data_IF_018454675041
#
_entry.id   IF_018454675041
#
_cell.length_a   1.000
_cell.length_b   1.000
_cell.length_c   1.000
_cell.angle_alpha   90.00
_cell.angle_beta   90.00
_cell.angle_gamma   90.00
#
_symmetry.space_group_name_H-M   'P 1'
#
loop_
_entity.id
_entity.type
_entity.pdbx_description
1 polymer ?
#
# COMPACT_ATOMS: atom_id res chain seq x y z
N UNK A 1 -11.33 -10.87 -12.32
CA UNK A 1 -10.35 -10.41 -12.01
C UNK A 1 -9.11 -10.92 -11.06
N UNK A 2 -8.34 -10.86 -11.58
CA UNK A 2 -7.03 -10.55 -10.18
C UNK A 2 -7.29 -10.14 -8.69
N UNK A 3 -7.52 -10.94 -7.93
CA UNK A 3 -7.53 -10.16 -6.72
C UNK A 3 -6.17 -9.71 -6.17
N UNK A 4 -5.64 -8.23 -6.17
CA UNK A 4 -4.79 -7.57 -6.11
C UNK A 4 -4.73 -6.34 -5.45
N UNK A 5 -4.09 -5.92 -4.44
CA UNK A 5 -3.99 -4.57 -3.77
C UNK A 5 -2.60 -3.40 -4.35
N UNK A 6 -2.45 -2.58 -5.16
CA UNK A 6 -1.66 -1.91 -5.25
C UNK A 6 -1.56 -0.69 -4.25
N UNK A 7 -0.71 0.05 -3.78
CA UNK A 7 -0.32 1.15 -3.62
C UNK A 7 1.12 2.00 -3.82
N UNK A 8 0.44 3.26 -4.39
CA UNK A 8 1.43 4.35 -4.83
C UNK A 8 1.64 5.46 -4.09
N UNK A 9 2.58 6.25 -4.07
CA UNK A 9 2.85 7.47 -3.44
C UNK A 9 3.20 8.28 -4.30
N UNK A 10 2.72 10.00 -4.59
CA UNK A 10 3.22 10.44 -5.29
C UNK A 10 3.07 12.16 -4.75
N UNK A 11 3.92 13.05 -4.81
CA UNK A 11 4.21 14.71 -4.40
C UNK A 11 5.46 14.94 -4.22
N UNK A 12 5.56 16.49 -3.99
CA UNK A 12 7.13 17.28 -3.73
C UNK A 12 7.41 16.64 -2.51
N UNK A 13 7.89 15.17 -2.42
CA UNK A 13 9.11 15.14 -1.12
C UNK A 13 10.85 15.88 -1.92
N UNK A 14 11.25 15.70 -2.42
CA UNK A 14 12.43 16.42 -2.60
C UNK A 14 13.14 17.73 -3.41
N UNK A 15 14.30 17.89 -3.33
CA UNK A 15 14.50 19.20 -4.63
C UNK A 15 14.42 18.77 -5.45
N UNK A 16 14.55 17.78 -6.15
CA UNK A 16 14.70 16.86 -7.54
C UNK A 16 13.09 16.51 -7.99
N UNK A 17 12.10 16.94 -7.52
CA UNK A 17 10.75 16.72 -8.24
C UNK A 17 9.74 15.59 -7.79
N UNK A 18 8.59 15.75 -8.35
CA UNK A 18 7.65 14.34 -7.78
C UNK A 18 8.41 13.10 -8.22
N UNK A 19 8.49 12.18 -7.30
CA UNK A 19 8.67 10.87 -7.08
C UNK A 19 7.63 10.35 -7.41
N UNK A 20 6.66 9.31 -8.32
CA UNK A 20 5.73 8.38 -8.03
C UNK A 20 6.56 7.05 -8.13
N UNK A 21 6.16 6.82 -6.67
CA UNK A 21 6.60 5.44 -6.26
C UNK A 21 5.39 4.48 -5.96
N UNK A 22 5.29 3.49 -6.81
CA UNK A 22 4.28 2.44 -6.49
C UNK A 22 4.72 0.63 -6.28
N UNK A 23 3.65 -0.11 -5.37
CA UNK A 23 3.88 -1.10 -5.08
C UNK A 23 2.69 -2.05 -5.39
N UNK A 24 2.46 -3.47 -6.18
CA UNK A 24 1.90 -4.26 -6.20
C UNK A 24 1.81 -5.30 -5.80
N UNK A 25 0.93 -6.13 -5.08
CA UNK A 25 0.73 -7.42 -4.97
C UNK A 25 -0.60 -8.02 -4.97
N UNK A 26 -0.30 -9.23 -5.62
CA UNK A 26 -1.25 -10.46 -5.64
C UNK A 26 -2.11 -10.99 -4.22
N UNK A 27 -3.03 -11.60 -4.65
CA UNK A 27 -3.56 -12.35 -3.35
C UNK A 27 -2.57 -13.43 -2.94
N UNK A 28 -1.98 -14.26 -3.51
CA UNK A 28 -0.98 -15.48 -3.46
C UNK A 28 0.33 -14.98 -3.02
N UNK A 29 0.49 -13.44 -2.61
CA UNK A 29 1.37 -13.05 -2.27
C UNK A 29 1.31 -12.27 -0.82
N UNK A 30 -0.06 -12.59 -0.29
CA UNK A 30 -0.39 -11.79 0.60
C UNK A 30 -0.93 -12.75 1.68
N UNK A 31 -0.56 -12.62 3.12
CA UNK A 31 -1.38 -13.48 4.18
C UNK A 31 -2.61 -13.43 4.24
N UNK A 32 -3.46 -14.62 4.71
CA UNK A 32 -4.54 -14.42 4.18
C UNK A 32 -5.80 -13.78 5.16
N UNK A 33 -5.00 -13.42 6.61
CA UNK A 33 -5.43 -12.60 7.80
C UNK A 33 -5.09 -10.94 6.84
N UNK A 34 -4.61 -10.89 6.84
CA UNK A 34 -3.74 -9.34 6.46
C UNK A 34 -4.96 -9.02 4.66
N UNK A 35 -5.17 -9.75 4.30
CA UNK A 35 -6.53 -9.74 2.79
C UNK A 35 -7.79 -9.19 3.11
N UNK A 36 -7.80 -10.43 4.20
CA UNK A 36 -9.24 -10.68 4.65
C UNK A 36 -9.33 -9.04 5.41
N UNK A 37 -8.67 -8.28 6.52
CA UNK A 37 -8.90 -7.41 6.86
C UNK A 37 -8.66 -6.20 6.18
N UNK A 38 -7.67 -6.03 5.21
CA UNK A 38 -8.34 -5.29 4.12
C UNK A 38 -9.33 -5.08 3.48
N UNK A 39 -9.96 -5.76 2.82
CA UNK A 39 -11.11 -6.21 2.18
C UNK A 39 -12.64 -6.09 3.16
N UNK A 40 -12.49 -6.73 4.30
CA UNK A 40 -13.61 -6.09 5.27
C UNK A 40 -13.67 -4.61 5.55
N UNK A 41 -12.19 -4.17 5.93
CA UNK A 41 -12.34 -2.60 6.22
C UNK A 41 -12.80 -1.81 4.66
N UNK A 42 -12.22 -2.41 3.86
CA UNK A 42 -13.04 -1.37 2.42
C UNK A 42 -14.10 -2.16 2.37
N UNK A 43 -14.73 -2.70 2.60
CA UNK A 43 -16.00 -2.61 2.63
C UNK A 43 -17.24 -1.91 3.00
N UNK A 44 -16.36 -2.25 4.90
CA UNK A 44 -17.06 -1.29 5.33
C UNK A 44 -17.57 0.41 5.64
N UNK A 45 -16.55 0.65 4.67
CA UNK A 45 -16.42 2.38 4.79
C UNK A 45 -16.71 2.30 3.29
N UNK A 46 -17.83 1.49 2.39
CA UNK A 46 -18.04 1.77 1.21
C UNK A 46 -17.09 2.27 -0.16
N UNK A 47 -15.61 1.62 0.47
CA UNK A 47 -14.41 1.62 -0.80
C UNK A 47 -14.95 1.95 -1.70
N UNK A 48 -15.17 0.90 -2.52
CA UNK A 48 -15.78 0.25 -4.06
C UNK A 48 -16.58 1.44 -4.52
N UNK A 49 -17.65 1.98 -4.01
CA UNK A 49 -18.30 2.90 -4.61
C UNK A 49 -18.14 4.52 -4.26
N UNK A 50 -17.03 4.27 -3.13
CA UNK A 50 -16.63 5.91 -2.51
C UNK A 50 -16.53 7.07 -3.60
N UNK A 51 -16.79 8.34 -3.70
CA UNK A 51 -16.08 8.99 -5.01
C UNK A 51 -15.09 9.61 -4.52
N UNK A 52 -14.57 10.24 -5.46
CA UNK A 52 -13.11 10.80 -5.86
C UNK A 52 -12.84 11.90 -4.45
N UNK A 53 -11.98 12.08 -3.64
CA UNK A 53 -12.00 12.96 -3.06
C UNK A 53 -11.82 14.12 -3.48
N UNK A 54 -11.60 15.42 -3.40
CA UNK A 54 -11.45 16.38 -3.73
C UNK A 54 -9.79 16.91 -4.11
N UNK A 55 -9.76 17.39 -5.59
CA UNK A 55 -8.10 17.53 -5.92
C UNK A 55 -7.91 18.12 -4.86
N UNK A 56 -6.25 17.25 -4.80
CA UNK A 56 -4.85 17.74 -3.51
C UNK A 56 -4.41 19.47 -3.91
N UNK A 57 -4.02 19.34 -3.14
CA UNK A 57 -2.98 20.71 -3.06
C UNK A 57 -2.00 20.41 -3.66
N UNK A 58 -1.24 21.76 -4.15
CA UNK A 58 -0.42 20.89 -5.13
C UNK A 58 0.62 20.64 -4.24
N UNK A 59 1.23 21.06 -3.01
CA UNK A 59 2.43 20.66 -2.17
C UNK A 59 1.76 19.00 -1.51
N UNK A 60 0.81 18.83 -1.53
CA UNK A 60 -0.08 17.71 -0.92
C UNK A 60 0.75 16.36 -1.20
N UNK A 61 0.62 15.41 -0.01
CA UNK A 61 0.93 14.17 0.08
C UNK A 61 -0.05 12.84 -1.01
N UNK A 62 -0.30 12.54 -2.05
CA UNK A 62 -1.27 11.57 -2.44
C UNK A 62 -0.87 10.13 -1.94
N UNK A 63 -1.66 9.54 -1.70
CA UNK A 63 -1.86 7.85 -1.65
C UNK A 63 -2.42 7.19 -2.70
N UNK A 64 -2.46 6.85 -3.56
CA UNK A 64 -2.97 5.85 -4.85
C UNK A 64 -3.29 4.41 -4.33
N UNK A 65 -4.74 4.19 -3.98
CA UNK A 65 -4.61 3.04 -3.81
C UNK A 65 -5.50 2.04 -4.57
N UNK A 66 -5.43 1.08 -4.99
CA UNK A 66 -6.39 0.25 -5.74
C UNK A 66 -6.07 -1.02 -5.19
N UNK A 67 -7.73 -1.41 -5.01
CA UNK A 67 -7.98 -2.45 -4.59
C UNK A 67 -8.99 -3.54 -5.82
N UNK A 68 -8.44 -4.43 -6.08
CA UNK A 68 -9.31 -5.71 -6.80
C UNK A 68 -9.73 -6.64 -6.04
N UNK A 69 -10.47 -6.78 -5.94
CA UNK A 69 -11.29 -8.25 -4.92
C UNK A 69 -12.94 -8.76 -5.51
N UNK A 70 -12.67 -9.73 -6.50
CA UNK A 70 -13.60 -10.63 -7.11
C UNK A 70 -13.72 -9.16 -7.96
N UNK A 71 -15.41 -9.38 -8.29
CA UNK A 71 -15.67 -8.51 -9.70
C UNK A 71 -15.76 -7.25 -9.18
N UNK A 72 -15.08 -6.88 -8.10
CA UNK A 72 -15.42 -5.36 -7.22
C UNK A 72 -13.76 -4.81 -7.36
N UNK A 73 -13.47 -3.53 -7.75
CA UNK A 73 -12.25 -3.04 -8.31
C UNK A 73 -12.29 -1.34 -7.84
N UNK A 74 -11.34 -1.07 -6.96
CA UNK A 74 -11.69 0.78 -7.18
C UNK A 74 -10.02 1.16 -7.02
N UNK A 75 -9.86 2.43 -7.47
CA UNK A 75 -8.66 3.18 -7.75
C UNK A 75 -8.89 4.41 -6.49
N UNK A 76 -8.80 5.18 -5.83
CA UNK A 76 -8.90 6.49 -5.40
C UNK A 76 -7.14 6.64 -4.85
N UNK A 77 -6.78 8.07 -5.43
CA UNK A 77 -6.30 9.20 -4.82
C UNK A 77 -6.43 9.68 -3.05
N UNK A 78 -6.03 9.30 -2.41
CA UNK A 78 -6.12 9.57 -1.64
C UNK A 78 -5.00 10.91 -0.69
N UNK A 79 -5.46 12.28 -0.40
CA UNK A 79 -4.97 13.13 0.17
C UNK A 79 -4.32 13.01 1.90
N UNK A 80 -2.85 12.95 1.81
CA UNK A 80 -2.48 13.20 3.10
C UNK A 80 -2.13 15.03 3.67
N UNK A 81 -2.94 15.26 4.39
CA UNK A 81 -3.35 14.85 5.42
C UNK A 81 -4.91 14.22 5.34
N UNK A 82 -5.01 12.69 5.74
CA UNK A 82 -6.26 12.30 5.34
C UNK A 82 -7.31 12.78 6.23
N UNK A 83 -8.24 13.25 5.56
CA UNK A 83 -10.01 14.14 5.53
C UNK A 83 -10.66 13.01 6.59
N UNK A 84 -10.72 11.33 6.40
CA UNK A 84 -11.10 10.84 7.28
C UNK A 84 -10.24 10.09 7.54
N UNK A 85 -10.60 9.16 8.80
CA UNK A 85 -9.83 8.38 9.41
C UNK A 85 -9.94 7.03 9.40
N UNK A 86 -10.93 6.61 8.72
CA UNK A 86 -11.20 5.27 8.13
C UNK A 86 -10.36 4.78 7.26
N UNK A 87 -9.97 5.91 6.39
CA UNK A 87 -9.14 5.91 5.20
C UNK A 87 -7.39 5.94 5.67
N UNK A 88 -7.22 6.44 6.55
CA UNK A 88 -5.87 6.16 6.81
C UNK A 88 -5.76 4.72 7.51
N UNK A 89 -6.66 3.97 8.07
CA UNK A 89 -6.43 2.86 8.97
C UNK A 89 -6.60 2.26 7.36
N UNK A 90 -7.24 2.33 6.34
CA UNK A 90 -7.45 0.95 5.35
C UNK A 90 -5.59 1.52 4.54
N UNK A 91 -4.75 2.51 4.64
CA UNK A 91 -3.80 2.55 3.78
C UNK A 91 -2.42 2.09 4.76
N UNK A 92 -3.07 2.19 6.38
CA UNK A 92 -2.59 1.09 7.14
C UNK A 92 -2.57 -0.03 6.71
N UNK A 93 -3.42 -0.47 6.67
CA UNK A 93 -3.82 -2.63 6.37
C UNK A 93 -3.54 -2.80 4.82
N UNK A 94 -3.36 -2.00 4.15
CA UNK A 94 -2.58 -2.17 2.42
C UNK A 94 -1.40 -1.97 2.76
N UNK A 95 -0.45 -1.10 2.88
CA UNK A 95 0.84 -1.46 3.68
C UNK A 95 1.40 -2.50 4.47
N UNK A 96 0.10 -3.13 5.11
CA UNK A 96 0.83 -4.65 6.14
C UNK A 96 0.70 -5.35 5.22
N UNK A 97 -0.09 -5.68 4.34
CA UNK A 97 -0.31 -6.51 3.18
C UNK A 97 0.31 -6.27 2.61
N UNK A 98 1.02 -5.32 2.27
CA UNK A 98 2.64 -5.29 1.12
C UNK A 98 3.83 -5.59 1.84
N UNK A 99 3.78 -5.92 2.93
CA UNK A 99 4.99 -5.85 3.96
C UNK A 99 5.52 -7.15 4.09
N UNK A 100 4.41 -7.97 4.59
CA UNK A 100 4.43 -9.32 5.19
C UNK A 100 5.41 -10.02 4.16
N UNK A 101 5.76 -10.15 2.72
CA UNK A 101 6.62 -11.29 1.98
C UNK A 101 7.86 -10.66 2.61
N UNK A 102 8.22 -9.31 2.83
CA UNK A 102 9.34 -8.71 3.26
C UNK A 102 10.27 -9.46 4.30
N UNK A 103 9.23 -9.54 5.36
CA UNK A 103 9.62 -10.33 6.67
C UNK A 103 9.59 -11.76 6.48
N UNK A 104 8.67 -12.32 5.62
CA UNK A 104 8.65 -13.74 5.41
C UNK A 104 10.30 -14.52 4.36
N UNK A 105 10.64 -13.61 3.77
CA UNK A 105 11.69 -13.30 3.02
C UNK A 105 12.73 -13.25 3.20
N UNK A 106 12.91 -12.68 4.30
CA UNK A 106 13.93 -12.09 5.59
C UNK A 106 14.02 -13.12 6.60
N UNK A 107 13.59 -14.04 6.76
CA UNK A 107 13.15 -14.80 7.62
C UNK A 107 13.45 -16.24 7.21
N UNK A 108 13.06 -16.41 5.51
CA UNK A 108 13.57 -17.44 4.93
C UNK A 108 15.11 -17.65 4.64
N UNK A 109 15.47 -16.60 4.67
CA UNK A 109 17.21 -16.58 4.53
C UNK A 109 18.22 -16.53 5.15
N UNK A 110 18.92 -17.77 5.26
CA UNK A 110 19.96 -18.04 6.19
C UNK A 110 20.46 -17.00 6.68
N UNK A 111 21.09 -17.01 7.52
CA UNK A 111 21.62 -15.98 8.68
C UNK A 111 22.98 -15.36 7.85
N UNK A 112 23.43 -16.37 6.69
CA UNK A 112 24.95 -15.96 6.44
C UNK A 112 24.79 -14.71 5.45
N UNK A 113 23.42 -14.80 4.75
CA UNK A 113 23.02 -14.06 4.19
C UNK A 113 22.69 -13.08 3.83
N UNK A 114 21.75 -13.01 5.46
CA UNK A 114 21.73 -11.91 5.97
C UNK A 114 22.62 -10.76 6.43
N UNK A 115 23.57 -11.72 6.87
CA UNK A 115 24.75 -11.04 7.45
C UNK A 115 25.78 -10.46 6.76
N UNK A 116 25.67 -11.13 5.44
CA UNK A 116 26.44 -10.06 4.10
C UNK A 116 25.78 -9.21 3.65
N UNK A 117 24.41 -8.97 3.85
CA UNK A 117 23.82 -7.66 3.32
C UNK A 117 23.77 -6.50 4.11
N UNK A 118 23.57 -6.79 5.31
CA UNK A 118 23.83 -5.82 7.16
C UNK A 118 25.08 -5.41 6.54
N UNK A 119 26.52 -6.52 6.54
CA UNK A 119 27.64 -5.30 6.44
C UNK A 119 27.82 -4.44 4.79
N UNK A 120 27.27 -4.64 4.25
CA UNK A 120 27.59 -3.94 2.94
C UNK A 120 26.64 -2.77 2.63
N UNK A 121 25.17 -2.66 3.35
CA UNK A 121 24.45 -1.29 3.54
C UNK A 121 25.00 -0.52 4.52
N UNK A 122 26.07 -0.85 5.64
CA UNK A 122 26.69 0.29 6.44
C UNK A 122 27.78 0.61 6.22
N UNK A 123 28.04 0.86 4.81
CA UNK A 123 29.27 1.55 4.18
C UNK A 123 28.49 2.72 3.93
#
# INVERSE_FOLDING_TARGET
MTNAVTLGISGWFTAHGTLYHEEGRRLDEITPEDWFNLVAHADAIDFFTRPDPALPAADARIFHLTITAGERSRELAINDPFEAPELALLIRLARRAMRDRLVQRVEAMDGETLAALRAVSTR
#
